data_IF_788161544702
#
_entry.id   IF_788161544702
#
_cell.length_a   1.000
_cell.length_b   1.000
_cell.length_c   1.000
_cell.angle_alpha   90.00
_cell.angle_beta   90.00
_cell.angle_gamma   90.00
#
_symmetry.space_group_name_H-M   'P 1'
#
loop_
_entity.id
_entity.type
_entity.pdbx_description
1 polymer ?
#
# COMPACT_ATOMS: atom_id res chain seq x y z
N UNK A 1 -20.12 17.22 -25.18
CA UNK A 1 -19.67 15.95 -24.68
C UNK A 1 -18.29 16.32 -23.59
N UNK A 2 -19.18 16.35 -22.36
CA UNK A 2 -17.61 17.27 -21.81
C UNK A 2 -16.75 15.68 -20.98
N UNK A 3 -15.13 15.84 -21.89
CA UNK A 3 -14.36 15.18 -20.79
C UNK A 3 -14.18 14.91 -19.70
N UNK A 4 -14.30 14.76 -18.84
CA UNK A 4 -14.27 14.58 -17.25
C UNK A 4 -12.94 13.92 -17.54
N UNK A 5 -11.83 15.16 -17.33
CA UNK A 5 -10.67 14.91 -16.75
C UNK A 5 -10.50 13.75 -14.95
N UNK A 6 -10.37 12.59 -15.48
CA UNK A 6 -10.42 11.49 -14.70
C UNK A 6 -8.34 12.34 -14.18
N UNK A 7 -8.64 12.83 -13.02
CA UNK A 7 -7.23 13.29 -12.49
C UNK A 7 -7.03 12.36 -11.32
N UNK A 8 -6.26 11.26 -12.06
CA UNK A 8 -5.66 9.89 -11.04
C UNK A 8 -4.81 10.82 -9.79
N UNK A 9 -5.62 10.91 -8.96
CA UNK A 9 -4.77 11.64 -7.40
C UNK A 9 -3.54 10.74 -7.58
N UNK A 10 -2.22 11.29 -7.98
CA UNK A 10 -1.40 11.20 -7.89
C UNK A 10 -1.01 11.25 -6.37
N UNK A 11 -1.37 10.07 -5.59
CA UNK A 11 -0.95 9.90 -4.24
C UNK A 11 0.73 10.32 -3.71
N UNK A 12 0.76 11.54 -3.23
CA UNK A 12 2.33 11.63 -2.40
C UNK A 12 2.22 11.18 -1.65
N UNK A 13 1.56 11.04 -0.46
CA UNK A 13 1.27 10.70 0.98
C UNK A 13 1.83 9.41 1.06
N UNK A 14 2.39 8.91 2.08
CA UNK A 14 2.86 7.08 1.70
C UNK A 14 1.86 6.77 2.31
N UNK A 15 1.84 5.37 2.40
CA UNK A 15 0.88 4.30 3.03
C UNK A 15 0.37 3.94 4.58
N UNK A 16 -0.61 4.36 4.79
CA UNK A 16 -0.35 4.36 6.41
C UNK A 16 -0.50 2.39 6.56
N UNK A 17 0.19 2.01 8.04
CA UNK A 17 -0.39 0.55 7.99
C UNK A 17 -1.77 -0.38 7.75
N UNK A 18 -2.36 0.91 8.33
CA UNK A 18 -3.90 0.41 7.80
C UNK A 18 -3.72 -0.10 6.84
N UNK A 19 -3.81 1.09 5.70
CA UNK A 19 -4.18 1.03 3.90
C UNK A 19 -3.54 -0.52 3.36
N UNK A 20 -1.75 -0.29 4.15
CA UNK A 20 -1.48 -1.48 3.24
C UNK A 20 -1.90 -3.00 4.14
N UNK A 21 -2.52 -3.05 5.03
CA UNK A 21 -3.25 -4.19 5.84
C UNK A 21 -4.59 -4.14 4.90
N UNK A 22 -5.75 -3.30 4.52
CA UNK A 22 -6.62 -3.08 3.71
C UNK A 22 -6.38 -4.04 2.56
N UNK A 23 -5.35 -3.50 1.82
CA UNK A 23 -4.63 -3.75 0.73
C UNK A 23 -4.46 -5.15 0.60
N UNK A 24 -3.70 -5.57 1.57
CA UNK A 24 -3.68 -7.60 2.46
C UNK A 24 -5.05 -8.06 1.51
N UNK A 25 -5.97 -7.60 3.25
CA UNK A 25 -7.12 -7.91 3.22
C UNK A 25 -7.86 -8.21 1.72
N UNK A 26 -7.90 -7.47 0.97
CA UNK A 26 -8.80 -7.73 -0.45
C UNK A 26 -7.62 -8.75 -1.41
N UNK A 27 -6.93 -8.76 -0.38
CA UNK A 27 -5.66 -10.45 -1.43
C UNK A 27 -4.49 -9.87 -2.49
N UNK A 28 -4.44 -8.16 -1.90
CA UNK A 28 -3.06 -8.13 -2.75
C UNK A 28 -1.85 -9.39 -2.21
N UNK A 29 -0.70 -9.79 -2.55
CA UNK A 29 -0.37 -10.18 -2.34
C UNK A 29 1.07 -8.95 -1.47
N UNK A 30 1.49 -9.90 -0.63
CA UNK A 30 2.63 -9.06 -0.05
C UNK A 30 3.61 -8.21 -1.16
N UNK A 31 4.25 -8.60 -2.00
CA UNK A 31 5.19 -8.19 -2.57
C UNK A 31 3.79 -7.15 -3.84
N UNK A 32 3.08 -7.23 -3.86
CA UNK A 32 2.30 -6.52 -4.53
C UNK A 32 1.54 -4.94 -3.99
N UNK A 33 1.53 -5.35 -2.15
CA UNK A 33 1.46 -4.18 -1.65
C UNK A 33 3.17 -3.42 -1.39
N UNK A 34 3.88 -4.27 -0.81
CA UNK A 34 5.05 -3.44 -0.77
C UNK A 34 5.59 -2.47 -2.42
N UNK A 35 5.68 -3.15 -3.49
CA UNK A 35 5.34 -2.55 -5.05
C UNK A 35 4.92 -1.82 -4.77
N UNK A 36 3.34 -1.03 -4.40
CA UNK A 36 2.95 0.23 -4.39
C UNK A 36 3.44 0.78 -3.54
N UNK A 37 3.46 0.56 -1.90
CA UNK A 37 4.19 1.33 -1.09
C UNK A 37 5.53 1.91 -1.61
N UNK A 38 6.11 1.16 -2.13
CA UNK A 38 7.81 1.41 -2.68
C UNK A 38 7.89 2.82 -3.13
N UNK A 39 6.76 2.45 -4.04
CA UNK A 39 6.38 4.03 -5.54
C UNK A 39 6.34 5.12 -4.75
N UNK A 40 6.13 5.20 -3.46
CA UNK A 40 5.53 6.47 -2.90
C UNK A 40 6.57 6.97 -1.72
N UNK A 41 7.10 5.69 -1.09
CA UNK A 41 7.98 5.71 0.05
C UNK A 41 9.05 4.67 -0.13
N UNK A 42 10.12 5.40 -0.97
CA UNK A 42 11.40 4.75 -1.47
C UNK A 42 12.16 3.93 -0.10
N UNK A 43 12.04 4.08 0.71
CA UNK A 43 12.38 3.48 2.45
C UNK A 43 11.51 2.30 2.91
N UNK A 44 10.50 2.23 1.99
CA UNK A 44 10.02 1.15 2.69
C UNK A 44 10.46 -0.02 2.20
N UNK A 45 10.97 -0.71 3.03
CA UNK A 45 11.30 -2.33 2.73
C UNK A 45 9.90 -3.30 3.03
N UNK A 46 10.48 -4.65 2.00
CA UNK A 46 9.67 -6.00 2.21
C UNK A 46 9.20 -6.06 4.01
N UNK A 47 10.45 -6.58 4.09
CA UNK A 47 10.40 -6.91 5.93
C UNK A 47 9.24 -5.82 6.70
N UNK A 48 9.55 -4.24 6.20
CA UNK A 48 9.04 -3.38 7.18
C UNK A 48 7.22 -3.83 7.21
N UNK A 49 7.10 -3.86 5.57
CA UNK A 49 5.91 -4.09 4.90
C UNK A 49 5.03 -5.43 5.93
N UNK A 50 6.17 -6.44 5.56
CA UNK A 50 5.83 -8.17 6.21
C UNK A 50 5.79 -7.43 8.49
N UNK A 51 6.13 -6.92 8.73
CA UNK A 51 6.57 -6.49 10.10
C UNK A 51 4.41 -5.99 9.99
N UNK A 52 4.46 -5.00 9.52
CA UNK A 52 3.22 -4.37 9.80
C UNK A 52 1.82 -4.96 9.70
N UNK A 53 2.06 -5.99 8.30
CA UNK A 53 1.01 -6.71 7.64
C UNK A 53 0.68 -8.01 9.37
N UNK A 54 2.21 -8.67 9.73
CA UNK A 54 1.79 -9.83 10.90
C UNK A 54 1.55 -9.36 12.31
N UNK A 55 2.26 -8.08 12.41
CA UNK A 55 2.43 -7.56 13.74
C UNK A 55 1.52 -7.55 14.75
N UNK A 56 0.40 -7.77 13.96
CA UNK A 56 -1.63 -7.85 14.66
C UNK A 56 -1.64 -9.57 14.65
N UNK A 57 -0.92 -10.68 13.94
CA UNK A 57 -1.22 -11.82 13.53
C UNK A 57 -1.02 -12.09 15.30
N UNK A 58 -1.57 -12.90 15.87
CA UNK A 58 -1.66 -13.64 17.07
C UNK A 58 -1.40 -15.04 16.73
N UNK A 59 0.24 -15.64 17.14
CA UNK A 59 0.85 -17.22 16.66
C UNK A 59 0.01 -17.98 16.92
#
# INVERSE_FOLDING_TARGET
MPRWATTSARRTAPFSPAELRAMFAQGDSVAQVHARAYRIDRAMTKDRVRAILFDQAPA
#
